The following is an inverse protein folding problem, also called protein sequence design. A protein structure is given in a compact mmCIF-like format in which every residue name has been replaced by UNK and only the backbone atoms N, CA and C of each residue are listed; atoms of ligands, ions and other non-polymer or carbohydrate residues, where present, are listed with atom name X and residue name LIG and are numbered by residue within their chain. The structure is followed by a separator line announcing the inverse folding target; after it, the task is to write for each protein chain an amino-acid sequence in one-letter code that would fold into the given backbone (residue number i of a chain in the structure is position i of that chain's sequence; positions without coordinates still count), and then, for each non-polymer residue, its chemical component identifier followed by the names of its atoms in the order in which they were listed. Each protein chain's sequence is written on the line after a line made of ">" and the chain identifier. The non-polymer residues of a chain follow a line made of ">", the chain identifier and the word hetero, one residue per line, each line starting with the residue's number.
data_IF_012044269509
#
_entry.id   IF_012044269509
#
_cell.length_a   1.000
_cell.length_b   1.000
_cell.length_c   1.000
_cell.angle_alpha   90.00
_cell.angle_beta   90.00
_cell.angle_gamma   90.00
#
_symmetry.space_group_name_H-M   'P 1'
#
loop_
_entity.id
_entity.type
_entity.pdbx_description
1 polymer ?
#
# COMPACT_ATOMS: atom_id res chain seq x y z
N UNK A 1 1.60 -0.48 -20.31
CA UNK A 1 0.66 0.58 -19.86
C UNK A 1 0.66 0.74 -18.34
N UNK A 2 -0.52 0.85 -17.74
CA UNK A 2 -0.61 1.02 -16.30
C UNK A 2 -1.92 0.54 -15.71
N UNK A 3 -1.86 0.07 -14.47
CA UNK A 3 -3.04 -0.38 -13.76
C UNK A 3 -3.00 0.07 -12.30
N UNK A 4 -3.99 -0.36 -11.54
CA UNK A 4 -4.11 0.00 -10.15
C UNK A 4 -4.52 -1.20 -9.34
N UNK A 5 -3.84 -1.39 -8.21
CA UNK A 5 -4.12 -2.49 -7.31
C UNK A 5 -4.53 -1.91 -5.97
N UNK A 6 -5.62 -2.41 -5.42
CA UNK A 6 -6.12 -1.93 -4.15
C UNK A 6 -6.08 -3.05 -3.12
N UNK A 7 -5.54 -2.73 -1.96
CA UNK A 7 -5.42 -3.70 -0.89
C UNK A 7 -6.04 -3.16 0.37
N UNK A 8 -6.81 -4.00 1.04
CA UNK A 8 -7.45 -3.62 2.28
C UNK A 8 -6.54 -4.08 3.42
N UNK A 9 -6.16 -3.16 4.30
CA UNK A 9 -5.30 -3.50 5.43
C UNK A 9 -5.83 -2.88 6.72
N UNK A 10 -6.14 -3.73 7.72
CA UNK A 10 -6.67 -3.26 9.01
C UNK A 10 -5.81 -2.20 9.66
N UNK A 11 -6.49 -1.20 10.21
CA UNK A 11 -5.90 -0.05 10.89
C UNK A 11 -4.78 -0.39 11.88
N UNK A 12 -4.98 -1.46 12.65
CA UNK A 12 -4.01 -1.87 13.66
C UNK A 12 -2.74 -2.49 13.09
N UNK A 13 -2.71 -2.70 11.77
CA UNK A 13 -1.56 -3.28 11.06
C UNK A 13 -0.87 -2.25 10.18
N UNK A 14 -1.64 -1.28 9.70
CA UNK A 14 -1.11 -0.26 8.82
C UNK A 14 0.28 0.25 9.14
N UNK A 15 0.62 0.36 10.42
CA UNK A 15 1.95 0.85 10.76
C UNK A 15 3.10 0.03 10.18
N UNK A 16 2.82 -1.24 9.89
CA UNK A 16 3.82 -2.17 9.35
C UNK A 16 4.20 -1.85 7.91
N UNK A 17 3.36 -1.05 7.25
CA UNK A 17 3.55 -0.66 5.86
C UNK A 17 4.32 0.65 5.74
N UNK A 18 3.90 1.65 6.51
CA UNK A 18 4.54 2.96 6.50
C UNK A 18 6.02 2.85 6.83
N UNK A 19 6.31 2.38 8.03
CA UNK A 19 7.69 2.25 8.46
C UNK A 19 8.07 3.48 9.26
N UNK A 20 9.36 3.78 9.32
CA UNK A 20 9.85 4.94 10.06
C UNK A 20 9.16 6.22 9.60
N UNK A 21 7.95 6.44 10.11
CA UNK A 21 7.19 7.61 9.73
C UNK A 21 7.07 7.74 8.22
N UNK A 22 6.86 6.62 7.54
CA UNK A 22 6.74 6.62 6.09
C UNK A 22 7.95 6.08 5.35
N UNK A 23 9.07 5.92 6.05
CA UNK A 23 10.32 5.43 5.46
C UNK A 23 10.16 4.25 4.50
N UNK A 24 9.53 3.19 4.99
CA UNK A 24 9.31 1.98 4.20
C UNK A 24 8.47 2.23 2.96
N UNK A 25 7.24 2.69 3.20
CA UNK A 25 6.29 3.00 2.14
C UNK A 25 6.99 3.87 1.10
N UNK A 26 7.93 4.69 1.57
CA UNK A 26 8.70 5.55 0.68
C UNK A 26 9.75 4.74 -0.10
N UNK A 27 10.43 3.83 0.60
CA UNK A 27 11.44 3.00 -0.04
C UNK A 27 10.80 2.17 -1.15
N UNK A 28 9.73 1.45 -0.81
CA UNK A 28 9.05 0.59 -1.79
C UNK A 28 8.65 1.37 -3.02
N UNK A 29 8.31 2.64 -2.84
CA UNK A 29 7.94 3.46 -3.98
C UNK A 29 9.20 3.71 -4.80
N UNK A 30 10.29 4.03 -4.11
CA UNK A 30 11.55 4.30 -4.78
C UNK A 30 12.00 3.12 -5.63
N UNK A 31 11.99 1.93 -5.03
CA UNK A 31 12.40 0.70 -5.71
C UNK A 31 11.46 0.23 -6.81
N UNK A 32 10.21 -0.05 -6.45
CA UNK A 32 9.23 -0.54 -7.40
C UNK A 32 8.88 0.51 -8.44
N UNK A 33 9.05 1.78 -8.07
CA UNK A 33 8.73 2.86 -8.97
C UNK A 33 7.23 3.03 -9.09
N UNK A 34 6.52 2.73 -7.99
CA UNK A 34 5.06 2.84 -7.94
C UNK A 34 4.64 3.88 -6.94
N UNK A 35 3.57 4.59 -7.27
CA UNK A 35 3.05 5.58 -6.36
C UNK A 35 2.17 4.78 -5.43
N UNK A 36 2.59 4.64 -4.18
CA UNK A 36 1.79 3.89 -3.23
C UNK A 36 1.10 4.91 -2.33
N UNK A 37 -0.17 4.69 -2.05
CA UNK A 37 -0.91 5.62 -1.21
C UNK A 37 -1.89 4.84 -0.34
N UNK A 38 -2.36 5.48 0.73
CA UNK A 38 -3.31 4.85 1.65
C UNK A 38 -4.46 5.80 1.96
N UNK A 39 -5.65 5.24 2.20
CA UNK A 39 -6.83 6.04 2.49
C UNK A 39 -6.66 6.85 3.78
N UNK A 40 -7.37 7.97 3.85
CA UNK A 40 -7.31 8.84 5.02
C UNK A 40 -7.57 8.05 6.30
N UNK A 41 -6.80 8.37 7.34
CA UNK A 41 -6.90 7.72 8.65
C UNK A 41 -8.28 7.17 9.02
N UNK A 42 -9.32 7.98 8.84
CA UNK A 42 -10.66 7.54 9.19
C UNK A 42 -11.43 6.71 8.18
N UNK A 43 -10.85 6.45 7.01
CA UNK A 43 -11.56 5.67 6.00
C UNK A 43 -11.24 4.18 5.87
N UNK A 44 -12.27 3.38 6.15
CA UNK A 44 -12.20 1.93 6.08
C UNK A 44 -13.18 1.47 4.99
N UNK A 45 -13.17 0.18 4.68
CA UNK A 45 -14.09 -0.36 3.69
C UNK A 45 -15.45 -0.46 4.38
N UNK A 46 -16.54 -0.31 3.63
CA UNK A 46 -17.89 -0.38 4.20
C UNK A 46 -18.07 -1.10 5.54
N UNK A 47 -18.23 -2.42 5.50
CA UNK A 47 -18.45 -3.16 6.74
C UNK A 47 -17.23 -3.74 7.42
N UNK A 48 -16.15 -2.96 7.51
CA UNK A 48 -14.90 -3.40 8.13
C UNK A 48 -14.14 -2.24 8.77
N UNK A 49 -12.92 -2.52 9.21
CA UNK A 49 -12.07 -1.51 9.82
C UNK A 49 -10.75 -1.42 9.06
N UNK A 50 -10.75 -1.90 7.81
CA UNK A 50 -9.54 -1.89 6.98
C UNK A 50 -9.34 -0.64 6.15
N UNK A 51 -8.17 -0.02 6.25
CA UNK A 51 -7.88 1.16 5.43
C UNK A 51 -7.64 0.61 4.01
N UNK A 52 -7.50 1.49 3.02
CA UNK A 52 -7.28 1.04 1.65
C UNK A 52 -5.97 1.57 1.08
N UNK A 53 -5.10 0.65 0.67
CA UNK A 53 -3.83 1.04 0.08
C UNK A 53 -3.96 0.88 -1.42
N UNK A 54 -3.49 1.89 -2.15
CA UNK A 54 -3.58 1.86 -3.59
C UNK A 54 -2.23 2.03 -4.27
N UNK A 55 -1.89 1.03 -5.07
CA UNK A 55 -0.64 0.97 -5.81
C UNK A 55 -0.97 1.15 -7.28
N UNK A 56 -0.30 2.08 -7.94
CA UNK A 56 -0.56 2.32 -9.35
C UNK A 56 0.74 2.44 -10.12
N UNK A 57 0.82 1.72 -11.23
CA UNK A 57 2.02 1.76 -12.04
C UNK A 57 1.93 0.66 -13.07
N UNK A 58 3.09 0.20 -13.54
CA UNK A 58 3.17 -0.88 -14.51
C UNK A 58 2.52 -2.10 -13.87
N UNK A 59 1.92 -2.97 -14.69
CA UNK A 59 1.29 -4.16 -14.11
C UNK A 59 2.33 -4.96 -13.35
N UNK A 60 3.55 -4.97 -13.88
CA UNK A 60 4.65 -5.70 -13.28
C UNK A 60 5.18 -5.02 -12.03
N UNK A 61 5.26 -3.70 -12.06
CA UNK A 61 5.75 -2.96 -10.91
C UNK A 61 4.71 -3.04 -9.78
N UNK A 62 3.42 -3.02 -10.12
CA UNK A 62 2.39 -3.09 -9.08
C UNK A 62 2.35 -4.49 -8.48
N UNK A 63 2.80 -5.48 -9.26
CA UNK A 63 2.84 -6.86 -8.79
C UNK A 63 3.91 -6.93 -7.71
N UNK A 64 5.12 -6.55 -8.08
CA UNK A 64 6.22 -6.57 -7.14
C UNK A 64 5.85 -5.79 -5.88
N UNK A 65 5.61 -4.48 -6.03
CA UNK A 65 5.25 -3.60 -4.91
C UNK A 65 4.22 -4.27 -4.03
N UNK A 66 3.16 -4.75 -4.65
CA UNK A 66 2.10 -5.43 -3.94
C UNK A 66 2.79 -6.42 -3.00
N UNK A 67 3.53 -7.36 -3.58
CA UNK A 67 4.26 -8.37 -2.82
C UNK A 67 5.06 -7.80 -1.64
N UNK A 68 5.88 -6.78 -1.89
CA UNK A 68 6.67 -6.17 -0.82
C UNK A 68 5.75 -5.69 0.30
N UNK A 69 4.75 -4.89 -0.05
CA UNK A 69 3.81 -4.38 0.93
C UNK A 69 3.25 -5.51 1.79
N UNK A 70 2.72 -6.54 1.12
CA UNK A 70 2.10 -7.70 1.75
C UNK A 70 3.04 -8.55 2.61
N UNK A 71 4.31 -8.57 2.23
CA UNK A 71 5.34 -9.31 2.94
C UNK A 71 5.35 -8.89 4.41
N UNK A 72 5.33 -7.57 4.64
CA UNK A 72 5.37 -6.98 5.98
C UNK A 72 4.18 -7.38 6.87
N UNK A 73 2.98 -7.43 6.29
CA UNK A 73 1.79 -7.81 7.07
C UNK A 73 1.87 -9.27 7.51
#
# INVERSE_FOLDING_TARGET
>A
MKDVVEIAVPENLVGAILGKGGKTLVEYQELTGCRIQISKKGEFLPGTRNRKVTITGTPAATQAAQYLITQRI
#
